data_IF_248995099111
#
_entry.id   IF_248995099111
#
_cell.length_a   1.000
_cell.length_b   1.000
_cell.length_c   1.000
_cell.angle_alpha   90.00
_cell.angle_beta   90.00
_cell.angle_gamma   90.00
#
_symmetry.space_group_name_H-M   'P 1'
#
loop_
_entity.id
_entity.type
_entity.pdbx_description
1 polymer ?
#
# COMPACT_ATOMS: atom_id res chain seq x y z
N UNK A 1 9.76 -29.23 -14.34
CA UNK A 1 10.39 -28.62 -15.16
C UNK A 1 11.02 -27.42 -15.27
N UNK A 2 12.31 -27.57 -15.94
CA UNK A 2 13.46 -26.61 -15.34
C UNK A 2 13.20 -25.62 -16.64
N UNK A 3 13.40 -24.20 -15.56
CA UNK A 3 13.29 -23.04 -16.45
C UNK A 3 14.89 -22.24 -15.68
N UNK A 4 15.69 -22.80 -16.33
CA UNK A 4 17.45 -22.42 -15.59
C UNK A 4 17.69 -21.48 -16.71
N UNK A 5 17.17 -20.43 -16.15
CA UNK A 5 17.92 -18.89 -16.97
C UNK A 5 19.46 -18.97 -16.35
N UNK A 6 20.07 -19.34 -16.63
CA UNK A 6 21.46 -19.42 -16.62
C UNK A 6 21.75 -17.76 -17.98
N UNK A 7 22.34 -16.79 -17.27
CA UNK A 7 23.23 -16.12 -17.97
C UNK A 7 24.27 -16.61 -18.91
N UNK A 8 23.92 -16.44 -20.36
CA UNK A 8 25.12 -16.70 -21.10
C UNK A 8 25.94 -15.46 -22.23
N UNK A 9 27.08 -15.66 -21.84
CA UNK A 9 27.75 -14.39 -22.47
C UNK A 9 28.23 -14.48 -24.24
N UNK A 10 27.97 -13.62 -25.27
CA UNK A 10 28.51 -13.87 -26.43
C UNK A 10 28.70 -12.60 -27.12
N UNK A 11 28.94 -11.52 -27.06
CA UNK A 11 30.37 -11.03 -28.46
C UNK A 11 29.11 -10.88 -29.82
N UNK A 12 28.99 -9.83 -29.98
CA UNK A 12 28.70 -8.62 -30.84
C UNK A 12 27.61 -8.18 -30.56
N UNK A 13 27.29 -6.86 -31.11
CA UNK A 13 26.84 -5.45 -30.81
C UNK A 13 25.48 -5.30 -31.26
N UNK A 14 24.55 -6.39 -30.64
CA UNK A 14 23.26 -6.65 -30.17
C UNK A 14 22.93 -5.68 -29.66
N UNK A 15 21.48 -4.44 -29.28
CA UNK A 15 20.61 -4.52 -28.09
C UNK A 15 19.95 -5.80 -27.64
N UNK A 16 20.95 -6.16 -26.42
CA UNK A 16 19.79 -6.96 -25.32
C UNK A 16 18.74 -5.89 -24.96
N UNK A 17 17.80 -6.01 -24.76
CA UNK A 17 16.88 -5.44 -23.82
C UNK A 17 15.72 -5.71 -23.72
N UNK A 18 14.68 -6.74 -23.37
CA UNK A 18 13.13 -6.82 -23.35
C UNK A 18 12.38 -5.74 -22.43
N UNK A 19 11.25 -6.02 -23.18
CA UNK A 19 10.66 -4.28 -22.83
C UNK A 19 9.42 -4.97 -21.64
N UNK A 20 9.76 -4.67 -19.94
CA UNK A 20 8.45 -4.68 -19.20
C UNK A 20 9.70 -5.23 -18.28
N UNK A 21 10.93 -5.46 -17.92
CA UNK A 21 11.60 -6.05 -16.78
C UNK A 21 12.25 -4.74 -16.22
N UNK A 22 12.07 -3.21 -16.51
CA UNK A 22 12.80 -2.41 -15.70
C UNK A 22 11.58 -1.76 -14.54
N UNK A 23 11.61 -1.19 -14.19
CA UNK A 23 11.26 -0.84 -12.49
C UNK A 23 11.12 1.05 -12.71
N UNK A 24 11.99 1.59 -13.61
CA UNK A 24 11.71 2.70 -14.42
C UNK A 24 13.04 3.22 -14.46
N UNK A 25 12.93 4.65 -14.96
CA UNK A 25 14.43 5.30 -15.33
C UNK A 25 15.60 5.15 -14.53
N UNK A 26 15.79 4.74 -13.12
CA UNK A 26 16.76 5.00 -12.48
C UNK A 26 17.31 3.10 -12.17
N UNK A 27 16.49 1.89 -12.67
CA UNK A 27 16.96 1.13 -13.10
C UNK A 27 17.87 1.07 -14.12
N UNK A 28 17.29 1.01 -14.98
CA UNK A 28 18.02 1.58 -16.86
C UNK A 28 19.30 2.36 -16.47
N UNK A 29 19.14 3.20 -15.52
CA UNK A 29 20.67 4.18 -15.76
C UNK A 29 21.56 2.88 -14.63
N UNK A 30 21.10 2.64 -13.77
CA UNK A 30 22.32 1.41 -12.95
C UNK A 30 22.36 0.45 -14.12
N UNK A 31 21.45 -0.18 -15.06
CA UNK A 31 22.24 -0.98 -15.87
C UNK A 31 22.58 -0.72 -16.92
N UNK A 32 22.72 0.56 -17.15
CA UNK A 32 23.90 0.93 -18.24
C UNK A 32 25.32 1.35 -17.11
N UNK A 33 25.20 1.59 -16.32
CA UNK A 33 26.12 2.01 -15.44
C UNK A 33 27.28 0.73 -15.07
N UNK A 34 26.29 -0.57 -14.86
CA UNK A 34 26.91 -1.44 -14.47
C UNK A 34 27.26 -2.29 -15.82
N UNK A 35 26.82 -2.25 -16.93
CA UNK A 35 27.14 -2.71 -18.19
C UNK A 35 28.63 -1.83 -18.73
N UNK A 36 28.86 -0.49 -18.29
CA UNK A 36 29.83 -0.16 -18.86
C UNK A 36 30.78 -0.54 -17.84
N UNK A 37 30.64 -0.88 -16.88
CA UNK A 37 31.91 -1.08 -15.50
C UNK A 37 32.46 0.61 -15.23
N UNK A 38 31.16 1.64 -15.14
CA UNK A 38 31.04 2.89 -14.91
C UNK A 38 31.00 2.74 -13.08
N UNK A 39 32.56 3.53 -12.75
CA UNK A 39 32.16 3.77 -11.46
C UNK A 39 30.21 4.81 -10.82
N UNK A 40 29.64 4.42 -10.19
CA UNK A 40 28.72 5.37 -9.69
C UNK A 40 28.80 6.89 -9.11
N UNK A 41 29.90 6.69 -8.95
CA UNK A 41 30.78 8.50 -7.93
C UNK A 41 31.26 9.17 -8.97
N UNK A 42 31.71 8.55 -10.48
CA UNK A 42 31.94 9.52 -11.41
C UNK A 42 31.63 8.67 -13.07
N UNK A 43 30.40 9.49 -13.18
CA UNK A 43 29.45 8.97 -14.19
C UNK A 43 30.04 9.52 -14.78
N UNK A 44 29.99 9.63 -16.43
CA UNK A 44 30.37 9.91 -17.84
C UNK A 44 29.14 10.49 -18.03
N UNK A 45 28.67 11.41 -17.91
CA UNK A 45 27.36 11.86 -18.03
C UNK A 45 26.57 11.65 -19.24
N UNK A 46 27.64 12.55 -20.40
CA UNK A 46 27.74 12.84 -22.09
C UNK A 46 27.72 11.62 -22.05
N UNK A 47 28.05 10.51 -22.14
CA UNK A 47 27.90 8.62 -22.65
C UNK A 47 26.84 8.00 -22.00
N UNK A 48 26.85 8.32 -20.74
CA UNK A 48 25.25 7.80 -20.05
C UNK A 48 23.72 8.81 -20.82
N UNK A 49 24.07 9.90 -21.09
CA UNK A 49 23.16 10.15 -21.86
C UNK A 49 22.58 9.47 -23.62
N UNK A 50 23.59 9.58 -24.02
CA UNK A 50 23.75 9.20 -25.25
C UNK A 50 22.80 7.94 -25.14
N UNK A 51 23.52 6.88 -24.44
CA UNK A 51 22.70 5.42 -24.07
C UNK A 51 21.75 5.49 -24.14
N UNK A 52 21.30 6.52 -22.86
CA UNK A 52 20.21 6.67 -22.34
C UNK A 52 18.52 7.25 -23.35
N UNK A 53 19.26 8.07 -24.36
CA UNK A 53 18.24 8.11 -24.97
C UNK A 53 18.06 7.53 -26.31
N UNK A 54 19.43 6.89 -26.54
CA UNK A 54 18.99 5.51 -27.62
C UNK A 54 18.25 4.74 -26.83
N UNK A 55 18.05 4.13 -25.36
CA UNK A 55 17.11 3.21 -25.31
C UNK A 55 15.95 3.68 -25.13
N UNK A 56 15.46 4.96 -24.64
CA UNK A 56 14.49 5.91 -24.71
C UNK A 56 13.72 5.82 -26.49
N UNK A 57 14.21 5.71 -27.48
CA UNK A 57 13.85 5.70 -28.54
C UNK A 57 13.20 4.44 -28.94
N UNK A 58 14.27 3.66 -28.81
CA UNK A 58 13.34 2.05 -29.00
C UNK A 58 12.39 1.69 -28.57
N UNK A 59 12.12 2.53 -26.73
CA UNK A 59 11.07 2.29 -26.29
C UNK A 59 9.73 2.85 -26.76
N UNK A 60 9.92 4.31 -27.51
CA UNK A 60 8.40 4.78 -27.98
C UNK A 60 8.10 4.41 -29.05
N UNK A 61 9.21 3.68 -29.86
CA UNK A 61 8.71 3.22 -31.09
C UNK A 61 7.68 1.49 -30.19
N UNK A 62 7.85 0.84 -29.28
CA UNK A 62 6.79 0.07 -29.09
C UNK A 62 5.91 0.39 -27.48
N UNK A 63 6.16 1.31 -27.13
CA UNK A 63 5.26 1.89 -26.49
C UNK A 63 4.92 3.49 -25.81
N UNK A 64 4.01 3.91 -26.34
CA UNK A 64 3.60 4.81 -25.91
C UNK A 64 3.39 5.94 -24.83
N UNK A 65 2.95 5.06 -24.09
CA UNK A 65 2.23 5.46 -22.53
C UNK A 65 3.26 5.83 -21.31
N UNK A 66 5.02 4.93 -21.21
CA UNK A 66 6.00 5.34 -20.81
C UNK A 66 6.60 6.69 -20.55
N UNK A 67 6.01 7.84 -21.00
CA UNK A 67 6.77 8.50 -21.52
C UNK A 67 7.18 9.49 -20.28
N UNK A 68 6.43 10.13 -19.41
CA UNK A 68 6.82 10.92 -17.96
C UNK A 68 8.11 11.07 -17.68
N UNK A 69 8.01 9.99 -16.65
CA UNK A 69 8.91 9.61 -16.04
C UNK A 69 10.71 9.78 -16.56
N UNK A 70 10.59 9.04 -17.69
CA UNK A 70 11.60 9.05 -18.04
C UNK A 70 12.59 10.01 -19.03
N UNK A 71 10.93 11.04 -19.95
CA UNK A 71 11.36 12.29 -20.02
C UNK A 71 11.94 13.35 -19.19
N UNK A 72 11.56 12.91 -17.80
CA UNK A 72 12.18 13.73 -16.97
C UNK A 72 13.20 13.33 -16.74
N UNK A 73 13.80 12.23 -16.48
CA UNK A 73 14.99 11.91 -16.80
C UNK A 73 16.30 12.29 -17.53
N UNK A 74 15.28 12.29 -19.15
CA UNK A 74 16.43 12.56 -19.60
C UNK A 74 17.11 14.08 -19.53
N UNK A 75 15.52 14.97 -19.25
CA UNK A 75 15.92 16.33 -19.02
C UNK A 75 16.93 16.56 -18.06
N UNK A 76 16.89 15.41 -17.10
CA UNK A 76 17.69 16.19 -15.28
C UNK A 76 18.89 15.73 -16.70
N UNK A 77 19.28 14.39 -17.23
CA UNK A 77 20.82 14.67 -17.43
C UNK A 77 21.41 15.38 -18.46
N UNK A 78 20.03 16.08 -19.24
CA UNK A 78 20.49 16.96 -20.26
C UNK A 78 21.17 18.49 -19.37
N UNK A 79 20.70 18.72 -18.57
CA UNK A 79 20.42 19.87 -17.46
C UNK A 79 22.31 19.52 -16.69
N UNK A 80 22.03 18.33 -16.52
CA UNK A 80 23.94 17.95 -15.63
C UNK A 80 24.87 17.82 -16.88
N UNK A 81 24.37 17.60 -17.93
CA UNK A 81 25.74 17.49 -19.35
C UNK A 81 25.88 19.15 -19.65
N UNK A 82 24.98 19.73 -19.41
CA UNK A 82 25.36 21.42 -20.02
C UNK A 82 25.67 21.99 -18.35
N UNK A 83 25.43 21.95 -17.66
CA UNK A 83 26.53 22.56 -16.44
C UNK A 83 27.96 21.78 -16.40
N UNK A 84 28.15 20.73 -16.28
CA UNK A 84 29.58 20.19 -16.83
C UNK A 84 30.36 20.66 -17.69
N UNK A 85 29.57 21.33 -18.78
CA UNK A 85 30.04 21.83 -19.99
C UNK A 85 30.58 23.19 -20.12
N UNK A 86 29.97 23.71 -18.46
CA UNK A 86 30.07 25.32 -19.02
C UNK A 86 31.19 25.80 -17.93
N UNK A 87 32.01 27.14 -18.16
CA UNK A 87 33.75 27.15 -17.53
C UNK A 87 32.78 27.82 -16.00
N UNK A 88 33.57 27.16 -15.21
CA UNK A 88 33.56 27.47 -13.93
C UNK A 88 33.90 28.62 -13.49
N UNK A 89 33.02 29.92 -12.97
CA UNK A 89 33.49 30.78 -12.22
C UNK A 89 34.71 30.89 -11.27
N UNK A 90 35.69 31.39 -10.85
CA UNK A 90 36.34 31.14 -10.02
C UNK A 90 36.19 31.26 -8.59
N UNK A 91 35.26 31.52 -8.16
CA UNK A 91 34.82 31.54 -6.65
C UNK A 91 33.49 30.90 -5.92
N UNK A 92 32.95 30.04 -6.74
CA UNK A 92 32.25 28.89 -5.94
C UNK A 92 32.61 27.93 -5.96
N UNK A 93 32.61 27.29 -4.80
CA UNK A 93 32.22 25.71 -4.68
C UNK A 93 31.44 25.13 -4.56
N UNK A 94 30.92 25.42 -6.05
CA UNK A 94 29.48 24.70 -6.75
C UNK A 94 29.84 23.05 -6.32
N UNK A 95 28.77 22.20 -5.51
CA UNK A 95 28.61 20.78 -5.54
C UNK A 95 28.34 20.27 -7.15
N UNK A 96 29.73 19.04 -7.46
CA UNK A 96 29.05 18.40 -8.49
C UNK A 96 27.98 18.50 -8.84
N UNK A 97 27.55 18.58 -10.11
CA UNK A 97 26.39 18.42 -10.39
C UNK A 97 25.93 17.29 -10.33
N UNK A 98 26.81 15.79 -10.63
CA UNK A 98 26.32 14.44 -10.62
C UNK A 98 25.93 14.09 -9.17
N UNK A 99 26.13 15.03 -8.07
CA UNK A 99 26.39 14.62 -7.17
C UNK A 99 24.71 13.74 -6.43
N UNK A 100 24.03 14.48 -6.92
CA UNK A 100 22.58 14.45 -6.44
C UNK A 100 22.17 12.57 -7.13
N UNK A 101 22.53 12.28 -8.82
CA UNK A 101 22.00 11.63 -9.27
C UNK A 101 22.95 10.21 -8.88
N UNK A 102 23.85 10.23 -8.96
CA UNK A 102 25.04 8.92 -8.07
C UNK A 102 24.28 9.26 -6.52
N UNK A 103 24.42 9.90 -5.66
CA UNK A 103 23.38 9.61 -4.23
C UNK A 103 21.88 8.49 -4.74
N UNK A 104 21.25 8.74 -5.30
CA UNK A 104 20.04 8.50 -5.76
C UNK A 104 20.09 6.65 -6.89
N UNK A 105 21.33 6.95 -7.63
CA UNK A 105 21.39 5.71 -7.81
C UNK A 105 22.39 4.71 -6.90
N UNK A 106 22.85 5.12 -5.99
CA UNK A 106 23.42 4.42 -4.83
C UNK A 106 22.36 4.20 -3.89
N UNK A 107 20.87 4.57 -3.67
CA UNK A 107 20.36 4.27 -2.35
C UNK A 107 19.40 3.72 -2.88
N UNK A 108 19.21 3.32 -4.71
CA UNK A 108 17.79 2.83 -5.64
C UNK A 108 18.91 0.98 -5.55
N UNK A 109 20.24 1.16 -6.09
CA UNK A 109 21.06 0.07 -5.90
C UNK A 109 20.83 -0.96 -4.59
N UNK A 110 21.04 0.03 -3.01
CA UNK A 110 20.79 -0.41 -2.10
C UNK A 110 19.79 -1.03 -1.83
N UNK A 111 18.65 -0.16 -2.09
CA UNK A 111 17.32 -1.38 -1.96
C UNK A 111 16.30 -2.54 -2.97
N UNK A 112 17.56 -2.01 -4.43
CA UNK A 112 17.13 -2.79 -5.13
C UNK A 112 17.84 -4.40 -4.66
N UNK A 113 19.32 -4.46 -4.22
CA UNK A 113 20.02 -5.63 -3.53
C UNK A 113 18.71 -6.49 -2.33
N UNK A 114 18.77 -5.20 -1.21
CA UNK A 114 17.48 -5.56 -0.65
C UNK A 114 16.48 -6.54 -1.24
N UNK A 115 15.46 -5.91 -1.78
CA UNK A 115 14.72 -6.51 -2.66
C UNK A 115 14.85 -8.05 -2.93
N UNK A 116 16.10 -8.64 -3.88
CA UNK A 116 16.33 -9.69 -4.19
C UNK A 116 16.50 -10.45 -2.98
N UNK A 117 17.53 -9.78 -1.97
CA UNK A 117 17.50 -10.27 -1.06
C UNK A 117 16.93 -11.36 -0.26
N UNK A 118 15.13 -10.44 0.26
CA UNK A 118 14.27 -10.44 0.77
C UNK A 118 13.70 -12.02 -0.31
N UNK A 119 13.38 -11.58 -1.74
CA UNK A 119 13.25 -12.71 -2.81
C UNK A 119 13.54 -13.81 -2.74
N UNK A 120 14.77 -13.66 -2.42
CA UNK A 120 15.95 -15.32 -2.05
C UNK A 120 15.12 -16.05 -0.89
N UNK A 121 14.48 -15.00 0.24
CA UNK A 121 14.46 -15.56 1.61
C UNK A 121 12.51 -16.00 0.93
N UNK A 122 12.16 -15.28 0.64
CA UNK A 122 10.64 -15.78 0.38
C UNK A 122 10.47 -17.04 -1.09
N UNK A 123 11.26 -17.30 -1.44
CA UNK A 123 11.24 -18.05 -2.40
C UNK A 123 11.86 -19.90 -1.26
N UNK A 124 12.94 -19.38 -0.28
CA UNK A 124 13.13 -20.63 0.77
C UNK A 124 12.02 -21.09 1.98
N UNK A 125 11.57 -19.55 1.68
CA UNK A 125 10.62 -20.14 3.26
C UNK A 125 9.16 -19.76 3.14
N UNK A 126 8.67 -19.26 2.14
CA UNK A 126 6.92 -18.89 1.68
C UNK A 126 6.34 -20.00 1.53
N UNK A 127 6.75 -21.06 1.54
CA UNK A 127 5.29 -22.12 1.20
C UNK A 127 5.55 -23.10 2.56
N UNK A 128 6.26 -22.56 3.85
CA UNK A 128 5.95 -22.88 5.15
C UNK A 128 4.82 -22.53 5.97
N UNK A 129 4.39 -23.26 5.92
CA UNK A 129 3.06 -22.99 6.86
C UNK A 129 3.20 -23.49 8.38
N UNK A 130 2.97 -22.40 9.07
CA UNK A 130 3.38 -22.68 10.65
C UNK A 130 1.94 -23.73 11.43
N UNK A 131 1.79 -24.92 12.17
CA UNK A 131 1.05 -25.08 12.58
C UNK A 131 0.72 -24.22 13.80
N UNK A 132 -0.80 -24.23 13.97
CA UNK A 132 -1.44 -22.99 14.83
C UNK A 132 -1.46 -23.44 16.06
N UNK A 133 -0.70 -22.49 17.32
CA UNK A 133 -0.89 -23.70 18.50
C UNK A 133 -1.72 -24.04 19.07
N UNK A 134 -1.31 -25.09 19.54
CA UNK A 134 -2.32 -26.41 20.23
C UNK A 134 -2.62 -25.33 21.83
N UNK A 135 -3.92 -24.56 21.68
CA UNK A 135 -4.04 -24.38 22.88
C UNK A 135 -4.01 -25.23 24.08
N UNK A 136 -3.59 -25.51 24.85
CA UNK A 136 -3.17 -26.09 26.25
C UNK A 136 -4.00 -25.90 27.34
N UNK A 137 -4.10 -24.64 27.16
CA UNK A 137 -4.45 -24.08 28.15
C UNK A 137 -6.14 -23.54 28.06
N UNK A 138 -6.90 -24.07 29.27
CA UNK A 138 -8.83 -23.95 29.34
C UNK A 138 -8.59 -22.49 29.40
N UNK A 139 -9.40 -22.02 28.93
CA UNK A 139 -9.83 -20.48 29.01
C UNK A 139 -10.34 -20.20 30.42
N UNK A 140 -9.51 -18.89 31.12
CA UNK A 140 -10.02 -18.47 31.73
C UNK A 140 -11.59 -17.55 31.55
N UNK A 141 -11.94 -17.66 32.76
CA UNK A 141 -13.47 -16.87 32.42
C UNK A 141 -12.93 -15.28 32.31
N UNK A 142 -13.22 -14.45 31.07
CA UNK A 142 -13.21 -13.72 30.33
C UNK A 142 -13.20 -12.50 31.37
N UNK A 143 -12.72 -11.73 31.74
CA UNK A 143 -12.69 -10.19 32.46
C UNK A 143 -12.84 -9.39 31.48
N UNK A 144 -13.54 -8.75 30.86
CA UNK A 144 -14.19 -8.29 29.77
C UNK A 144 -13.35 -6.66 29.59
N UNK A 145 -11.79 -6.72 29.41
CA UNK A 145 -11.04 -5.95 28.94
C UNK A 145 -10.46 -6.59 27.73
N UNK A 146 -11.15 -6.23 26.55
CA UNK A 146 -10.93 -6.13 25.74
C UNK A 146 -9.72 -5.07 25.04
N UNK A 147 -8.53 -5.55 25.24
CA UNK A 147 -7.70 -5.07 25.26
C UNK A 147 -7.05 -5.35 23.26
N UNK A 148 -7.82 -4.18 22.64
CA UNK A 148 -6.95 -4.08 21.81
C UNK A 148 -5.41 -4.48 21.21
N UNK A 149 -5.17 -5.13 21.17
CA UNK A 149 -4.31 -5.97 20.31
C UNK A 149 -3.25 -5.20 19.06
N UNK A 150 -2.28 -5.16 19.15
CA UNK A 150 -1.58 -4.78 17.87
C UNK A 150 -2.21 -5.34 16.48
N UNK A 151 -2.08 -6.56 17.07
CA UNK A 151 -3.22 -7.56 15.61
C UNK A 151 -3.87 -7.42 14.97
N UNK A 152 -4.90 -6.98 16.33
CA UNK A 152 -6.31 -6.24 16.03
C UNK A 152 -6.44 -4.92 15.26
N UNK A 153 -5.45 -4.35 15.23
CA UNK A 153 -5.45 -2.65 14.82
C UNK A 153 -4.89 -3.45 13.64
N UNK A 154 -3.61 -3.99 12.99
CA UNK A 154 -3.15 -4.77 11.80
C UNK A 154 -4.49 -4.84 10.60
N UNK A 155 -5.10 -5.88 11.47
CA UNK A 155 -6.29 -6.74 10.85
C UNK A 155 -7.52 -5.43 10.41
N UNK A 156 -7.88 -5.44 11.51
CA UNK A 156 -9.10 -3.79 10.74
C UNK A 156 -8.03 -2.74 9.94
N UNK A 157 -6.99 -2.28 10.18
CA UNK A 157 -6.41 -1.65 8.63
C UNK A 157 -6.25 -2.35 7.55
N UNK A 158 -6.00 -3.46 7.73
CA UNK A 158 -5.64 -4.18 6.19
C UNK A 158 -7.12 -4.73 5.78
N UNK A 159 -7.95 -4.88 6.33
CA UNK A 159 -9.49 -5.21 6.27
C UNK A 159 -10.34 -3.83 5.21
N UNK A 160 -10.29 -2.66 6.48
CA UNK A 160 -10.33 -1.56 5.19
C UNK A 160 -9.84 -1.14 4.55
N UNK A 161 -8.42 -1.41 4.01
CA UNK A 161 -7.53 -0.89 2.57
C UNK A 161 -7.79 -1.85 1.13
N UNK A 162 -8.44 -3.27 1.43
CA UNK A 162 -9.19 -4.40 1.08
C UNK A 162 -10.29 -3.81 0.45
N UNK A 163 -11.27 -2.85 1.59
CA UNK A 163 -12.48 -2.90 0.81
C UNK A 163 -12.20 -1.52 0.15
N UNK A 164 -11.68 -0.28 0.65
CA UNK A 164 -11.59 0.81 0.20
C UNK A 164 -11.14 0.51 -1.16
N UNK A 165 -9.90 -0.14 -1.82
CA UNK A 165 -9.85 -0.60 -3.27
C UNK A 165 -11.30 -0.98 -3.93
N UNK A 166 -11.66 -1.54 -3.47
CA UNK A 166 -13.08 -1.93 -3.92
C UNK A 166 -13.82 -1.28 -4.76
N UNK A 167 -13.81 0.14 -3.66
CA UNK A 167 -14.58 1.27 -3.85
C UNK A 167 -13.56 2.13 -4.70
N UNK A 168 -12.25 1.85 -5.11
CA UNK A 168 -11.55 2.95 -5.38
C UNK A 168 -11.47 2.25 -7.27
N UNK A 169 -12.32 1.38 -7.67
CA UNK A 169 -13.10 0.93 -9.42
C UNK A 169 -13.50 2.14 -9.81
N UNK A 170 -14.80 2.06 -9.29
CA UNK A 170 -16.15 3.23 -10.05
C UNK A 170 -15.97 4.98 -9.99
N UNK A 171 -14.88 5.37 -9.11
CA UNK A 171 -14.37 6.55 -9.60
C UNK A 171 -13.17 6.83 -10.54
N UNK A 172 -12.43 5.87 -11.15
CA UNK A 172 -11.57 6.18 -12.02
C UNK A 172 -12.31 5.44 -13.23
N UNK A 173 -13.56 4.46 -13.40
CA UNK A 173 -14.51 4.16 -14.02
C UNK A 173 -15.08 5.51 -14.56
N UNK A 174 -16.07 6.28 -13.70
CA UNK A 174 -16.77 7.69 -14.43
C UNK A 174 -15.45 8.69 -14.26
N UNK A 175 -14.54 8.86 -14.06
CA UNK A 175 -13.32 9.89 -14.30
C UNK A 175 -13.11 9.31 -16.05
N UNK A 176 -12.94 8.09 -16.55
CA UNK A 176 -12.80 7.88 -17.52
C UNK A 176 -13.97 7.96 -18.63
N UNK A 177 -14.59 7.94 -18.52
CA UNK A 177 -16.08 8.14 -18.99
C UNK A 177 -16.47 9.65 -19.19
N UNK A 178 -16.17 10.59 -19.09
CA UNK A 178 -15.95 11.83 -19.90
C UNK A 178 -17.30 12.43 -19.02
N UNK A 179 -18.21 11.91 -18.36
CA UNK A 179 -19.52 12.69 -17.98
C UNK A 179 -19.03 13.48 -16.42
N UNK A 180 -17.86 13.31 -15.79
CA UNK A 180 -17.39 14.44 -15.03
C UNK A 180 -17.81 15.92 -15.08
N UNK A 181 -18.07 16.51 -15.75
CA UNK A 181 -18.04 17.72 -16.35
C UNK A 181 -19.40 18.30 -16.16
N UNK A 182 -19.77 18.82 -14.67
CA UNK A 182 -21.06 18.95 -14.30
C UNK A 182 -22.09 18.29 -13.51
N UNK A 183 -20.80 17.43 -12.47
CA UNK A 183 -21.99 17.90 -11.07
C UNK A 183 -20.77 18.46 -10.16
N UNK A 184 -21.59 19.82 -10.03
CA UNK A 184 -21.08 20.14 -8.19
C UNK A 184 -21.50 18.74 -7.33
N UNK A 185 -20.20 17.68 -6.90
CA UNK A 185 -20.30 17.11 -6.52
C UNK A 185 -20.55 17.88 -4.53
N UNK A 186 -21.90 18.41 -4.90
CA UNK A 186 -22.15 18.19 -2.89
C UNK A 186 -21.72 17.30 -1.84
N UNK A 187 -20.76 17.10 -1.69
CA UNK A 187 -19.76 16.12 -0.96
C UNK A 187 -20.60 16.26 0.54
N UNK A 188 -21.72 15.29 0.17
CA UNK A 188 -22.51 14.65 1.05
C UNK A 188 -22.17 14.26 2.02
N UNK A 189 -21.83 14.86 3.44
CA UNK A 189 -20.77 14.34 4.68
C UNK A 189 -21.97 13.50 4.79
N UNK A 190 -21.69 11.99 4.95
CA UNK A 190 -23.18 11.49 5.72
C UNK A 190 -22.53 11.52 7.08
N UNK A 191 -23.52 11.99 8.35
CA UNK A 191 -23.65 12.11 9.40
C UNK A 191 -23.38 11.06 10.67
N UNK A 192 -22.17 11.08 11.15
CA UNK A 192 -21.53 10.07 11.62
C UNK A 192 -22.47 9.13 12.77
N UNK A 193 -23.35 10.27 13.35
CA UNK A 193 -24.51 9.57 14.45
C UNK A 193 -25.30 9.01 13.67
N UNK A 194 -25.74 9.05 12.80
CA UNK A 194 -27.14 8.39 11.79
C UNK A 194 -26.40 7.11 11.22
N UNK A 195 -24.94 6.83 11.15
CA UNK A 195 -24.02 5.44 10.25
C UNK A 195 -24.16 4.59 12.26
N UNK A 196 -23.81 5.05 13.46
CA UNK A 196 -23.93 4.37 14.91
C UNK A 196 -24.98 4.06 14.93
N UNK A 197 -26.15 4.91 14.83
CA UNK A 197 -27.60 4.12 14.90
C UNK A 197 -27.78 3.03 14.08
N UNK A 198 -28.15 3.15 12.26
CA UNK A 198 -28.13 2.06 11.52
C UNK A 198 -27.10 0.88 12.04
N UNK A 199 -25.58 1.03 12.40
CA UNK A 199 -25.08 -0.26 12.47
C UNK A 199 -25.61 -0.90 13.96
N UNK A 200 -26.06 -0.15 15.02
CA UNK A 200 -26.35 -0.74 16.06
C UNK A 200 -27.75 -1.28 15.91
N UNK A 201 -28.67 -1.04 14.99
CA UNK A 201 -30.26 -1.76 14.46
C UNK A 201 -29.52 -2.89 14.10
N UNK A 202 -28.55 -3.07 12.60
CA UNK A 202 -27.97 -3.71 11.84
C UNK A 202 -27.66 -5.25 13.10
N UNK A 203 -26.73 -5.14 13.67
CA UNK A 203 -25.58 -5.77 14.77
C UNK A 203 -26.95 -6.21 15.40
N UNK A 204 -28.27 -5.49 16.45
CA UNK A 204 -29.23 -6.12 16.92
C UNK A 204 -29.93 -7.23 16.20
N UNK A 205 -30.27 -6.70 15.15
CA UNK A 205 -30.96 -8.07 14.13
C UNK A 205 -30.35 -9.24 13.95
N UNK A 206 -29.03 -8.73 13.52
CA UNK A 206 -28.35 -10.32 12.74
C UNK A 206 -27.38 -11.30 14.13
N UNK A 207 -27.43 -10.42 15.60
CA UNK A 207 -26.76 -10.61 16.11
C UNK A 207 -24.95 -10.23 16.05
N UNK A 208 -24.50 -11.04 15.06
CA UNK A 208 -22.97 -11.09 14.93
C UNK A 208 -22.95 -10.89 13.32
N UNK A 209 -21.78 -9.85 12.77
CA UNK A 209 -22.00 -9.50 11.47
C UNK A 209 -20.07 -9.40 11.58
N UNK A 210 -19.57 -9.99 10.73
CA UNK A 210 -18.28 -9.25 10.03
C UNK A 210 -17.36 -8.05 9.76
N UNK A 211 -16.28 -7.49 9.56
CA UNK A 211 -16.02 -6.61 8.87
C UNK A 211 -16.33 -5.64 7.96
N UNK A 212 -16.06 -6.93 6.80
CA UNK A 212 -16.97 -6.81 5.23
C UNK A 212 -18.48 -6.59 5.45
N UNK A 213 -19.13 -6.88 6.11
CA UNK A 213 -20.75 -7.08 6.13
C UNK A 213 -20.89 -5.61 6.60
N UNK A 214 -20.47 -4.84 7.51
CA UNK A 214 -20.24 -3.84 7.91
C UNK A 214 -20.45 -3.11 6.72
N UNK A 215 -19.25 -2.88 6.60
CA UNK A 215 -18.64 -1.72 5.57
C UNK A 215 -19.37 -1.87 4.17
N UNK A 216 -19.66 -3.12 3.56
CA UNK A 216 -20.15 -3.42 2.59
C UNK A 216 -21.87 -2.10 2.68
N UNK A 217 -22.51 -1.99 4.05
CA UNK A 217 -23.59 -1.35 3.59
C UNK A 217 -23.78 -0.08 3.58
N UNK A 218 -22.25 0.78 2.79
CA UNK A 218 -22.22 1.50 2.86
C UNK A 218 -22.19 1.58 0.93
N UNK A 219 -22.85 3.11 0.26
CA UNK A 219 -23.00 2.93 -0.69
C UNK A 219 -21.65 3.86 -1.66
N UNK A 220 -21.20 5.01 -0.60
CA UNK A 220 -20.32 5.80 -1.46
C UNK A 220 -19.08 5.77 -0.16
N UNK A 221 -18.15 6.93 -0.77
CA UNK A 221 -16.64 6.83 0.08
C UNK A 221 -16.98 7.23 1.28
N UNK A 222 -17.87 8.90 1.39
CA UNK A 222 -17.88 9.31 2.03
C UNK A 222 -19.11 8.10 3.57
N UNK A 223 -19.71 7.58 2.75
CA UNK A 223 -20.88 6.82 4.09
C UNK A 223 -19.16 5.58 4.61
N UNK A 224 -18.50 5.09 3.63
CA UNK A 224 -17.59 4.21 4.07
C UNK A 224 -16.70 4.68 5.17
N UNK A 225 -16.31 5.69 4.93
CA UNK A 225 -15.42 6.36 6.08
C UNK A 225 -16.14 6.57 7.40
N UNK A 226 -17.46 7.38 7.51
CA UNK A 226 -18.35 6.94 8.00
C UNK A 226 -19.05 5.86 9.18
N UNK A 227 -19.13 4.61 8.08
CA UNK A 227 -19.05 3.45 8.95
C UNK A 227 -17.97 3.09 9.74
N UNK A 228 -17.21 3.02 8.73
CA UNK A 228 -15.53 2.76 9.64
C UNK A 228 -15.51 3.74 10.88
N UNK A 229 -15.74 4.76 10.97
CA UNK A 229 -15.69 5.92 12.01
C UNK A 229 -16.59 5.23 13.03
N UNK A 230 -17.76 5.28 12.79
CA UNK A 230 -18.89 4.62 13.74
C UNK A 230 -18.44 3.30 14.09
N UNK A 231 -17.47 2.33 13.64
CA UNK A 231 -17.23 1.21 13.87
C UNK A 231 -16.29 1.07 15.32
N UNK A 232 -15.37 2.22 15.03
CA UNK A 232 -14.37 2.36 16.16
C UNK A 232 -14.99 3.30 17.24
N UNK A 233 -15.71 4.40 17.28
CA UNK A 233 -16.13 4.97 18.24
C UNK A 233 -17.05 4.08 18.70
N UNK A 234 -17.52 2.97 18.17
CA UNK A 234 -18.54 2.29 19.05
C UNK A 234 -17.90 0.84 19.93
N UNK A 235 -16.44 0.28 19.40
CA UNK A 235 -15.46 -0.56 20.41
C UNK A 235 -14.98 0.47 21.24
N UNK A 236 -14.70 1.92 20.70
CA UNK A 236 -14.04 2.86 21.80
C UNK A 236 -15.22 3.01 23.28
N UNK A 237 -16.61 2.86 22.64
CA UNK A 237 -17.37 3.58 23.54
C UNK A 237 -17.99 2.06 24.61
N UNK A 238 -17.52 0.51 23.89
CA UNK A 238 -17.46 -0.50 24.41
C UNK A 238 -18.67 -1.36 24.25
N UNK A 239 -19.49 -0.67 23.56
CA UNK A 239 -20.76 -1.62 22.32
C UNK A 239 -20.82 -2.17 21.69
N UNK A 240 -19.52 -2.33 20.86
CA UNK A 240 -19.31 -3.13 20.30
C UNK A 240 -17.83 -4.18 20.72
N UNK A 241 -18.05 -5.71 20.51
CA UNK A 241 -16.86 -6.35 20.86
C UNK A 241 -16.73 -6.43 19.66
N UNK A 242 -15.11 -6.91 19.46
CA UNK A 242 -14.50 -7.50 18.65
C UNK A 242 -13.77 -8.87 18.97
N UNK A 243 -13.74 -9.83 17.71
CA UNK A 243 -13.49 -11.50 18.10
C UNK A 243 -12.93 -11.44 17.32
N UNK A 244 -11.46 -12.01 16.76
CA UNK A 244 -10.81 -12.53 15.53
C UNK A 244 -11.42 -14.25 15.53
N UNK A 245 -11.61 -14.23 14.76
CA UNK A 245 -12.10 -16.16 13.98
C UNK A 245 -11.14 -16.42 12.78
N UNK A 246 -11.09 -17.67 13.04
CA UNK A 246 -10.17 -18.61 12.03
C UNK A 246 -11.54 -18.56 10.51
N UNK A 247 -11.18 -17.92 9.63
CA UNK A 247 -12.37 -17.81 8.70
C UNK A 247 -11.41 -18.84 7.02
N UNK A 248 -12.35 -18.60 5.92
CA UNK A 248 -11.41 -19.00 4.77
C UNK A 248 -10.35 -18.73 4.10
N UNK A 249 -9.93 -17.59 4.40
CA UNK A 249 -8.98 -17.19 3.55
C UNK A 249 -8.24 -16.25 4.72
N UNK A 250 -8.23 -16.75 6.02
CA UNK A 250 -7.28 -16.09 7.36
C UNK A 250 -8.10 -16.17 8.67
N UNK A 251 -7.62 -15.06 9.33
CA UNK A 251 -8.75 -14.37 10.35
C UNK A 251 -9.17 -13.45 9.69
N UNK A 252 -10.80 -13.93 10.65
CA UNK A 252 -12.00 -12.22 10.23
C UNK A 252 -12.34 -12.11 11.95
N UNK A 253 -12.71 -11.12 11.53
CA UNK A 253 -13.12 -9.93 12.22
C UNK A 253 -14.56 -10.00 12.76
N UNK A 254 -14.79 -10.21 13.79
CA UNK A 254 -16.69 -10.61 14.21
C UNK A 254 -16.44 -9.80 15.00
N UNK A 255 -17.85 -9.00 14.41
CA UNK A 255 -18.36 -7.66 15.40
C UNK A 255 -19.42 -8.03 16.30
N UNK A 256 -19.80 -7.73 17.54
CA UNK A 256 -20.94 -8.41 18.66
C UNK A 256 -21.80 -7.45 19.44
N UNK A 257 -22.47 -6.89 19.45
CA UNK A 257 -23.26 -6.14 20.59
C UNK A 257 -22.60 -6.57 21.55
N UNK A 258 -22.41 -5.11 22.88
CA UNK A 258 -21.99 -5.94 24.49
C UNK A 258 -23.18 -5.64 24.97
N UNK A 259 -23.85 -6.35 25.43
CA UNK A 259 -25.00 -7.37 26.16
C UNK A 259 -25.34 -6.69 27.76
N UNK A 260 -23.94 -6.28 27.93
CA UNK A 260 -23.12 -6.23 29.86
C UNK A 260 -24.10 -4.97 29.93
N UNK A 261 -23.98 -3.98 28.99
CA UNK A 261 -24.54 -2.95 29.63
C UNK A 261 -26.44 -2.99 29.95
N UNK A 262 -26.54 -3.64 29.42
CA UNK A 262 -28.06 -4.29 29.68
C UNK A 262 -28.70 -4.75 31.20
N UNK A 263 -27.60 -5.74 31.37
CA UNK A 263 -27.83 -6.39 32.86
C UNK A 263 -27.66 -5.39 33.57
N UNK A 264 -26.59 -4.47 33.99
CA UNK A 264 -26.57 -3.73 35.03
C UNK A 264 -27.78 -2.68 35.27
N UNK A 265 -28.15 -2.21 34.17
CA UNK A 265 -28.93 -1.41 34.15
C UNK A 265 -30.58 -1.73 34.45
N UNK A 266 -30.80 -2.92 34.06
CA UNK A 266 -32.00 -3.51 34.74
C UNK A 266 -31.86 -4.02 36.09
N UNK A 267 -30.92 -4.53 36.66
CA UNK A 267 -30.67 -4.98 38.10
C UNK A 267 -30.60 -3.38 39.20
N UNK A 268 -30.15 -2.49 38.19
CA UNK A 268 -29.96 -1.32 39.22
C UNK A 268 -31.50 -0.54 39.36
N UNK A 269 -32.52 -0.70 38.36
CA UNK A 269 -34.13 -0.78 38.17
C UNK A 269 -34.87 -1.48 39.42
N UNK A 270 -34.81 -3.14 39.51
CA UNK A 270 -35.29 -4.14 40.29
C UNK A 270 -34.55 -3.57 41.34
N UNK A 271 -33.19 -3.51 41.98
CA UNK A 271 -32.81 -3.03 43.42
C UNK A 271 -33.33 -2.06 43.69
N UNK A 272 -33.78 -0.94 43.07
CA UNK A 272 -34.50 -0.15 43.53
C UNK A 272 -35.69 0.41 43.82
N UNK A 273 -36.40 -0.65 43.73
CA UNK A 273 -37.97 -0.81 43.84
C UNK A 273 -38.29 -1.79 45.10
N UNK A 274 -37.58 -2.32 45.87
CA UNK A 274 -37.10 -2.96 47.01
C UNK A 274 -36.99 -1.72 48.32
N UNK A 275 -36.83 -0.87 48.00
CA UNK A 275 -36.62 0.07 49.26
C UNK A 275 -38.11 1.49 49.17
N UNK A 276 -38.94 1.26 48.85
CA UNK A 276 -40.15 2.03 49.25
C UNK A 276 -41.56 1.30 50.14
#
# INVERSE_FOLDING_TARGET
MDNDHRVIAAEDNTPLYSIGDFSGPLDVLLALVEKDKIDIADIPIALILDQYLEYLEMMQALDMDIAGEFIEMASALMLIKSRMLLPKKEKEEEEDPRAELARRLLEYKQIKLAAEYLGERFEKFGGRFAKEPTNTFEPEPEESDVKLGLHTVMMLESAFRRIWNRFGGDEEELLKSGEASVRVVNRSYYPLNAKIIGLMRLLYKRGEMTFEELMLTSRTRSELVAAFTAVLELLKSGRFIIAATPGAEGEELIFRLDMTHRRNRRKAEEDGEVDK
#
